data_IF_649077336414
#
_entry.id   IF_649077336414
#
_cell.length_a   1.000
_cell.length_b   1.000
_cell.length_c   1.000
_cell.angle_alpha   90.00
_cell.angle_beta   90.00
_cell.angle_gamma   90.00
#
_symmetry.space_group_name_H-M   'P 1'
#
loop_
_entity.id
_entity.type
_entity.pdbx_description
1 polymer ?
#
# COMPACT_ATOMS: atom_id res chain seq x y z
N UNK A 1 -10.49 -4.67 12.23
CA UNK A 1 -11.15 -3.85 11.24
C UNK A 1 -10.45 -3.10 9.87
N UNK A 2 -8.91 -3.36 10.23
CA UNK A 2 -8.08 -2.84 9.32
C UNK A 2 -6.94 -4.15 8.40
N UNK A 3 -6.68 -4.89 9.45
CA UNK A 3 -6.19 -6.28 9.38
C UNK A 3 -6.88 -7.13 8.27
N UNK A 4 -8.53 -6.94 8.46
CA UNK A 4 -9.42 -7.57 7.10
C UNK A 4 -9.16 -7.12 6.11
N UNK A 5 -8.72 -5.75 5.77
CA UNK A 5 -8.40 -5.14 4.49
C UNK A 5 -7.09 -5.59 3.66
N UNK A 6 -6.13 -5.27 4.22
CA UNK A 6 -4.94 -6.19 3.82
C UNK A 6 -5.29 -7.98 3.25
N UNK A 7 -6.08 -8.74 4.61
CA UNK A 7 -5.82 -10.15 4.33
C UNK A 7 -7.10 -10.18 2.96
N UNK A 8 -8.31 -8.98 2.39
CA UNK A 8 -8.19 -9.17 1.72
C UNK A 8 -7.97 -9.45 0.26
N UNK A 9 -6.94 -8.00 0.09
CA UNK A 9 -5.82 -7.77 -0.60
C UNK A 9 -4.78 -9.00 -0.94
N UNK A 10 -4.38 -9.85 0.15
CA UNK A 10 -3.92 -11.20 0.02
C UNK A 10 -4.38 -12.29 -0.36
N UNK A 11 -6.07 -12.28 -0.18
CA UNK A 11 -6.45 -13.32 -0.54
C UNK A 11 -7.04 -12.99 -1.96
N UNK A 12 -7.01 -11.78 -2.89
CA UNK A 12 -7.33 -11.69 -3.95
C UNK A 12 -5.98 -11.59 -4.73
N UNK A 13 -4.79 -12.18 -4.39
CA UNK A 13 -3.35 -12.58 -4.44
C UNK A 13 -2.62 -10.88 -5.09
N UNK A 14 -3.36 -9.70 -4.64
CA UNK A 14 -2.61 -8.62 -5.23
C UNK A 14 -1.46 -8.08 -4.30
N UNK A 15 -0.93 -8.57 -3.04
CA UNK A 15 -0.38 -8.81 -1.39
C UNK A 15 0.19 -10.09 -1.37
N UNK A 16 1.48 -9.93 -0.51
CA UNK A 16 1.88 -11.01 -0.24
C UNK A 16 2.60 -10.68 1.44
N UNK A 17 2.95 -11.71 2.15
CA UNK A 17 3.45 -11.55 3.45
C UNK A 17 4.96 -11.78 3.67
N UNK A 18 5.93 -10.98 3.97
CA UNK A 18 7.58 -11.68 4.20
C UNK A 18 8.10 -11.17 5.90
N UNK A 19 8.43 -12.20 5.98
CA UNK A 19 8.86 -11.82 7.62
C UNK A 19 7.49 -11.27 8.67
N UNK A 20 6.12 -11.18 8.62
CA UNK A 20 5.36 -10.55 9.45
C UNK A 20 5.37 -8.84 8.62
N UNK A 21 5.94 -8.23 7.25
CA UNK A 21 5.63 -7.56 6.75
C UNK A 21 4.68 -8.15 5.64
N UNK A 22 3.69 -7.02 5.01
CA UNK A 22 3.16 -7.25 3.75
C UNK A 22 3.42 -6.10 2.55
N UNK A 23 3.68 -6.65 1.74
CA UNK A 23 3.68 -5.80 0.33
C UNK A 23 2.74 -5.98 -0.69
N UNK A 24 2.49 -5.22 -1.46
CA UNK A 24 1.59 -4.87 -2.48
C UNK A 24 2.71 -5.35 -3.74
N UNK A 25 2.09 -6.50 -4.45
CA UNK A 25 2.91 -6.58 -5.64
C UNK A 25 1.99 -6.11 -6.96
N UNK A 26 3.33 -4.48 -7.70
CA UNK A 26 2.63 -4.11 -8.33
C UNK A 26 2.57 -4.69 -9.77
N UNK A 27 3.57 -5.65 -9.71
CA UNK A 27 3.17 -6.42 -10.99
C UNK A 27 1.78 -6.93 -11.70
N UNK A 28 1.12 -7.07 -10.13
CA UNK A 28 -0.47 -7.88 -10.41
C UNK A 28 -1.60 -6.86 -10.53
N UNK A 29 -0.99 -5.56 -10.41
CA UNK A 29 -2.02 -4.84 -10.94
C UNK A 29 -1.96 -3.92 -12.53
N UNK A 30 -3.03 -4.49 -13.51
CA UNK A 30 -2.48 -4.18 -14.69
C UNK A 30 -2.05 -2.64 -14.67
N UNK A 31 -2.91 -1.73 -14.37
CA UNK A 31 -2.87 -0.77 -14.36
C UNK A 31 -2.20 0.50 -14.05
N UNK A 32 -0.61 0.13 -13.01
CA UNK A 32 0.05 0.52 -12.16
C UNK A 32 0.36 1.61 -13.28
N UNK A 33 0.78 2.36 -12.46
CA UNK A 33 1.49 4.15 -13.24
C UNK A 33 0.45 4.57 -14.46
N UNK A 34 -0.67 4.58 -14.27
CA UNK A 34 -1.53 4.84 -15.20
C UNK A 34 -2.45 6.68 -14.66
N UNK A 35 -2.38 6.63 -13.31
CA UNK A 35 -2.73 8.16 -12.54
C UNK A 35 -1.99 8.48 -12.38
N UNK A 36 -0.26 8.31 -12.98
CA UNK A 36 0.97 9.00 -12.74
C UNK A 36 1.31 9.72 -14.11
N UNK A 37 1.11 8.63 -15.36
CA UNK A 37 1.49 8.70 -16.42
C UNK A 37 2.88 7.83 -16.04
N UNK A 38 3.14 7.34 -15.36
CA UNK A 38 4.63 6.62 -15.08
C UNK A 38 4.27 4.86 -16.10
N UNK A 39 5.65 4.53 -16.13
CA UNK A 39 5.81 3.55 -16.57
C UNK A 39 6.61 2.27 -15.67
N UNK A 40 6.06 1.41 -15.29
CA UNK A 40 7.02 0.13 -14.46
C UNK A 40 8.39 0.11 -14.70
N UNK A 41 8.46 0.45 -15.65
CA UNK A 41 10.33 0.32 -16.11
C UNK A 41 10.67 0.85 -15.79
N UNK A 42 9.98 2.13 -15.76
CA UNK A 42 10.95 3.90 -15.38
C UNK A 42 11.01 3.98 -13.87
N UNK A 43 10.36 3.24 -12.98
CA UNK A 43 9.84 3.16 -11.75
C UNK A 43 11.85 2.96 -10.94
N UNK A 44 12.07 3.54 -10.62
CA UNK A 44 13.49 3.09 -9.92
C UNK A 44 13.06 3.39 -8.11
N UNK A 45 14.04 2.56 -7.14
CA UNK A 45 14.17 2.50 -6.32
C UNK A 45 14.42 3.85 -5.95
N UNK A 46 13.52 5.11 -5.06
CA UNK A 46 14.20 6.13 -4.51
C UNK A 46 15.63 6.29 -3.97
N UNK A 47 17.26 6.94 -4.44
CA UNK A 47 18.06 6.83 -4.28
C UNK A 47 18.29 6.54 -2.17
N UNK A 48 17.55 7.38 -1.84
CA UNK A 48 17.14 7.67 -0.27
C UNK A 48 16.50 6.96 0.96
N UNK A 49 15.52 5.62 0.05
CA UNK A 49 15.30 4.73 0.45
C UNK A 49 16.13 3.33 0.58
N UNK A 50 16.49 2.48 1.62
CA UNK A 50 16.64 1.34 1.51
C UNK A 50 16.29 0.64 0.79
N UNK A 51 16.55 -0.31 -0.10
CA UNK A 51 16.35 -1.67 -0.99
C UNK A 51 15.76 -2.39 -0.08
N UNK A 52 14.75 -3.16 0.21
CA UNK A 52 14.00 -4.00 0.98
C UNK A 52 14.59 -5.07 -0.21
N UNK A 53 15.56 -5.89 0.15
CA UNK A 53 15.71 -7.15 -0.87
C UNK A 53 14.86 -7.96 -0.91
N UNK A 54 13.64 -8.15 0.09
CA UNK A 54 13.21 -9.21 0.35
C UNK A 54 11.49 -9.24 -0.59
N UNK A 55 11.72 -7.83 -1.36
CA UNK A 55 10.44 -7.41 -2.35
C UNK A 55 10.60 -8.20 -3.05
N UNK A 56 9.55 -9.09 -4.25
CA UNK A 56 9.79 -9.54 -5.43
C UNK A 56 9.82 -8.86 -6.73
N UNK A 57 9.50 -7.77 -6.16
CA UNK A 57 9.49 -6.29 -7.38
C UNK A 57 10.28 -4.87 -7.01
N UNK A 58 11.71 -3.97 -7.14
CA UNK A 58 11.54 -3.43 -6.21
C UNK A 58 10.47 -1.88 -6.19
N UNK A 59 9.38 -2.05 -7.18
CA UNK A 59 8.62 -1.02 -6.96
C UNK A 59 7.48 -1.45 -5.97
N UNK A 60 7.63 -2.63 -5.11
CA UNK A 60 6.40 -3.01 -4.34
C UNK A 60 6.69 -2.13 -3.23
N UNK A 61 5.49 -1.82 -2.44
CA UNK A 61 5.37 -1.32 -1.09
C UNK A 61 4.38 -1.89 -0.37
N UNK A 62 5.21 -1.94 0.67
CA UNK A 62 4.56 -2.22 1.95
C UNK A 62 3.22 -1.47 2.56
N UNK A 63 2.20 -2.73 2.57
CA UNK A 63 0.92 -2.43 3.41
C UNK A 63 0.84 -2.26 4.52
N UNK A 64 1.79 -3.31 5.13
CA UNK A 64 1.94 -3.57 6.61
C UNK A 64 3.63 -3.59 7.08
N UNK A 65 4.17 -3.14 8.04
CA UNK A 65 5.47 -3.34 8.64
C UNK A 65 4.97 -4.21 9.84
N UNK A 66 5.82 -5.26 10.20
CA UNK A 66 5.68 -5.68 11.70
C UNK A 66 6.53 -4.90 12.40
N UNK A 67 6.02 -4.99 13.60
CA UNK A 67 6.91 -4.87 14.47
C UNK A 67 8.11 -5.32 14.87
N UNK A 68 9.90 -4.55 14.75
CA UNK A 68 11.35 -5.10 15.15
C UNK A 68 11.00 -5.39 16.37
N UNK A 69 11.92 -6.35 17.05
CA UNK A 69 12.25 -6.56 18.17
C UNK A 69 13.21 -5.55 18.68
N UNK A 70 12.58 -4.47 19.79
CA UNK A 70 13.42 -3.51 20.36
C UNK A 70 12.46 -2.14 20.76
N UNK A 71 13.39 -1.49 21.36
CA UNK A 71 12.69 0.08 21.20
C UNK A 71 11.98 1.15 20.02
N UNK A 72 11.65 0.31 18.58
CA UNK A 72 11.54 0.78 17.99
C UNK A 72 9.77 1.49 17.63
N UNK A 73 9.50 2.46 18.01
CA UNK A 73 7.90 2.82 17.45
C UNK A 73 6.88 2.02 18.07
N UNK A 74 5.86 3.09 18.12
CA UNK A 74 4.33 2.46 18.95
C UNK A 74 4.22 1.31 17.54
N UNK A 75 3.49 0.84 19.11
CA UNK A 75 2.62 -0.61 18.12
C UNK A 75 1.81 0.00 18.11
N UNK A 76 0.96 0.43 17.20
CA UNK A 76 -0.30 1.28 16.71
C UNK A 76 -1.73 -0.18 16.45
N UNK A 77 -1.67 -0.49 17.02
CA UNK A 77 -2.39 -2.02 16.82
C UNK A 77 -2.38 -2.72 17.66
N UNK A 78 -3.38 -3.05 19.08
CA UNK A 78 -3.26 -4.02 20.30
C UNK A 78 -3.29 -5.54 19.72
N UNK A 79 -3.48 -5.60 18.70
CA UNK A 79 -3.55 -7.44 18.20
C UNK A 79 -2.68 -7.91 17.22
N UNK A 80 -1.93 -6.89 17.22
CA UNK A 80 -1.39 -7.82 15.53
C UNK A 80 0.23 -6.16 15.90
N UNK A 81 1.23 -6.78 16.14
CA UNK A 81 2.37 -5.79 16.43
C UNK A 81 2.81 -5.15 15.04
N UNK A 82 3.05 -3.95 14.58
CA UNK A 82 2.99 -3.45 13.92
C UNK A 82 2.24 -2.28 13.21
N UNK A 83 2.71 -1.46 11.76
CA UNK A 83 2.00 -0.14 11.58
C UNK A 83 2.10 -0.55 10.02
N UNK A 84 0.52 0.46 9.36
CA UNK A 84 0.32 0.44 8.50
C UNK A 84 1.17 1.07 7.68
N UNK A 85 1.16 0.81 6.23
CA UNK A 85 2.56 1.25 5.05
C UNK A 85 1.96 2.84 4.70
N UNK A 86 2.69 3.68 4.18
CA UNK A 86 2.80 5.39 4.24
C UNK A 86 1.20 5.08 3.17
N UNK A 87 1.02 4.71 2.22
CA UNK A 87 0.37 4.90 1.32
C UNK A 87 -1.32 3.90 1.64
N UNK A 88 -1.00 3.12 2.46
CA UNK A 88 -2.84 2.64 2.91
C UNK A 88 -3.41 3.42 3.81
N UNK A 89 -2.24 4.25 4.85
CA UNK A 89 -3.12 5.11 6.05
C UNK A 89 -4.20 5.74 5.33
N UNK A 90 -3.68 6.74 4.19
CA UNK A 90 -4.92 7.46 3.68
C UNK A 90 -5.92 6.66 3.69
N UNK A 91 -5.98 5.70 2.94
CA UNK A 91 -7.20 4.70 2.77
C UNK A 91 -8.15 4.11 3.92
N UNK A 92 -6.61 4.11 4.93
CA UNK A 92 -7.56 4.05 6.77
C UNK A 92 -8.47 4.91 7.34
N UNK A 93 -7.66 5.74 7.07
CA UNK A 93 -7.90 6.84 8.00
C UNK A 93 -9.51 7.97 7.56
N UNK A 94 -9.51 7.49 5.87
CA UNK A 94 -10.85 7.92 5.33
C UNK A 94 -12.07 7.71 5.58
N UNK A 95 -11.91 6.04 6.07
CA UNK A 95 -12.99 5.17 5.68
C UNK A 95 -14.00 5.35 6.46
N UNK A 96 -14.08 6.34 7.68
CA UNK A 96 -15.31 6.71 8.94
C UNK A 96 -15.81 7.57 8.51
N UNK A 97 -15.62 8.64 7.58
CA UNK A 97 -15.77 9.66 6.99
C UNK A 97 -16.05 10.25 6.01
N UNK A 98 -15.73 9.37 5.14
CA UNK A 98 -15.67 9.79 3.33
C UNK A 98 -16.17 8.04 2.97
N UNK A 99 -17.34 7.74 2.21
CA UNK A 99 -17.63 6.59 1.14
C UNK A 99 -16.61 6.52 0.38
N UNK A 100 -16.78 4.98 -0.31
CA UNK A 100 -15.50 4.65 -1.23
C UNK A 100 -15.33 5.67 -2.25
N UNK A 101 -16.34 6.43 -2.81
CA UNK A 101 -16.17 7.17 -4.08
C UNK A 101 -16.65 8.71 -3.80
N UNK A 102 -15.72 9.44 -3.40
CA UNK A 102 -15.96 10.50 -3.29
C UNK A 102 -15.63 11.94 -4.47
N UNK A 103 -15.70 12.70 -4.73
CA UNK A 103 -15.29 14.15 -5.39
C UNK A 103 -13.96 14.51 -5.94
N UNK A 104 -13.42 14.73 -4.56
CA UNK A 104 -12.24 15.24 -4.58
C UNK A 104 -11.06 14.88 -4.21
N UNK A 105 -10.21 14.47 -4.03
CA UNK A 105 -8.90 13.66 -4.04
C UNK A 105 -7.81 14.61 -3.95
N UNK A 106 -6.96 15.70 -3.12
CA UNK A 106 -6.12 16.57 -3.25
C UNK A 106 -4.74 16.44 -2.68
N UNK A 107 -3.83 17.19 -3.11
CA UNK A 107 -2.38 16.77 -2.41
C UNK A 107 -1.49 17.73 -3.12
N UNK A 108 -0.12 17.86 -2.93
CA UNK A 108 1.09 18.10 -3.84
C UNK A 108 1.36 17.53 -4.46
N UNK A 109 2.16 18.62 -5.53
CA UNK A 109 2.44 17.70 -6.95
C UNK A 109 3.05 16.74 -7.27
N UNK A 110 4.30 16.53 -5.64
CA UNK A 110 4.86 15.53 -5.53
C UNK A 110 4.32 14.21 -4.98
N UNK A 111 2.97 14.57 -4.63
CA UNK A 111 1.84 13.22 -3.97
C UNK A 111 1.05 12.60 -5.02
N UNK A 112 1.53 13.05 -6.93
CA UNK A 112 1.07 11.80 -7.52
C UNK A 112 2.02 10.75 -7.98
N UNK A 113 3.11 10.36 -7.30
CA UNK A 113 4.00 9.55 -7.19
C UNK A 113 4.93 9.68 -6.31
N UNK A 114 4.82 8.14 -5.85
CA UNK A 114 4.34 7.13 -5.54
C UNK A 114 3.28 7.20 -4.86
N UNK A 115 2.60 8.29 -4.14
CA UNK A 115 1.77 8.31 -2.92
C UNK A 115 0.25 7.78 -3.46
N UNK A 116 -0.34 9.09 -4.39
CA UNK A 116 -2.28 8.94 -4.74
C UNK A 116 -1.51 7.88 -5.45
N UNK A 117 -0.65 7.41 -6.37
CA UNK A 117 -0.87 5.95 -7.32
C UNK A 117 -0.82 4.61 -6.16
N UNK A 118 -0.25 4.72 -5.57
CA UNK A 118 -0.03 3.54 -4.84
C UNK A 118 -1.48 3.22 -3.17
N UNK A 119 -1.65 4.31 -3.57
CA UNK A 119 -3.56 4.38 -2.69
C UNK A 119 -4.61 3.53 -3.49
N UNK A 120 -4.32 4.11 -4.79
CA UNK A 120 -5.40 3.60 -5.34
C UNK A 120 -5.25 2.13 -5.84
N UNK A 121 -4.53 1.83 -5.83
CA UNK A 121 -4.08 0.02 -6.04
C UNK A 121 -4.79 -0.93 -5.13
N UNK A 122 -4.61 -0.46 -3.72
CA UNK A 122 -4.95 -1.35 -2.68
C UNK A 122 -6.73 -0.97 -2.73
N UNK A 123 -6.86 0.42 -2.60
CA UNK A 123 -8.30 0.67 -2.98
C UNK A 123 -9.57 -0.12 -3.86
N UNK A 124 -8.59 -0.68 -4.83
CA UNK A 124 -9.12 -1.41 -6.43
C UNK A 124 -9.09 -2.77 -5.56
N UNK A 125 -8.06 -3.09 -5.50
CA UNK A 125 -8.09 -4.41 -5.30
C UNK A 125 -8.39 -5.28 -4.15
N UNK A 126 -9.28 -4.34 -3.55
CA UNK A 126 -9.81 -4.71 -2.39
C UNK A 126 -11.45 -5.20 -2.60
N UNK A 127 -11.63 -4.52 -4.16
CA UNK A 127 -13.65 -5.14 -4.17
C UNK A 127 -13.56 -6.45 -4.70
N UNK A 128 -14.92 -6.89 -4.80
CA UNK A 128 -15.27 -7.96 -5.47
C UNK A 128 -15.18 -7.31 -7.01
N UNK A 129 -14.52 -8.05 -7.81
CA UNK A 129 -15.11 -7.81 -9.19
C UNK A 129 -16.16 -8.00 -9.64
N UNK A 130 -16.98 -7.03 -9.95
CA UNK A 130 -18.34 -6.57 -10.23
C UNK A 130 -18.22 -7.86 -11.78
N UNK A 131 -19.25 -8.22 -11.70
CA UNK A 131 -19.41 -9.13 -13.21
C UNK A 131 -19.83 -8.18 -14.30
#
# INVERSE_FOLDING_TARGET
MESGRIMQIINNGFAYPVDGDVFFAVDKFPNYGQFSGQKLENIRAPERVAVDSRKRNPADFALWKAAKPGPSGPNLHPKTPGRLGWHIEFSAMRAPYLTFKFDIHGGGIDLIFPHHENEICPKLCRMPREL
#
